data_IF_148035389601
#
_entry.id   IF_148035389601
#
_cell.length_a   1.000
_cell.length_b   1.000
_cell.length_c   1.000
_cell.angle_alpha   90.00
_cell.angle_beta   90.00
_cell.angle_gamma   90.00
#
_symmetry.space_group_name_H-M   'P 1'
#
loop_
_entity.id
_entity.type
_entity.pdbx_description
1 polymer ?
#
# COMPACT_ATOMS: atom_id res chain seq x y z
N UNK A 1 0.18 9.81 10.54
CA UNK A 1 -0.35 8.68 11.30
C UNK A 1 0.82 7.76 10.70
N UNK A 2 1.44 7.10 11.14
CA UNK A 2 2.74 6.35 10.14
C UNK A 2 2.43 4.77 9.73
N UNK A 3 2.36 4.31 8.97
CA UNK A 3 2.21 2.59 8.72
C UNK A 3 2.49 1.59 9.84
N UNK A 4 3.57 1.82 10.53
CA UNK A 4 3.41 1.40 12.03
C UNK A 4 2.39 1.99 13.20
N UNK A 5 1.81 2.84 12.93
CA UNK A 5 0.89 2.96 13.77
C UNK A 5 -0.26 2.46 13.49
N UNK A 6 -0.70 2.74 12.17
CA UNK A 6 -1.52 2.33 11.84
C UNK A 6 -1.84 0.79 12.14
N UNK A 7 -1.17 -0.05 11.48
CA UNK A 7 -1.06 -1.79 11.74
C UNK A 7 -1.32 -2.27 13.22
N UNK A 8 -1.11 -1.11 14.15
CA UNK A 8 -0.91 -1.63 16.08
C UNK A 8 -1.93 -0.88 16.21
N UNK A 9 -2.83 -0.23 15.56
CA UNK A 9 -4.06 0.29 16.04
C UNK A 9 -5.31 -0.76 15.11
N UNK A 10 -5.02 -0.73 14.21
CA UNK A 10 -6.03 -1.54 13.91
C UNK A 10 -6.07 -2.87 14.11
N UNK A 11 -4.91 -3.62 14.53
CA UNK A 11 -4.87 -4.65 15.27
C UNK A 11 -5.27 -4.87 16.61
N UNK A 12 -5.14 -3.94 17.32
CA UNK A 12 -5.30 -3.46 18.76
C UNK A 12 -7.05 -3.48 18.91
N UNK A 13 -7.22 -2.44 17.92
CA UNK A 13 -8.83 -2.25 17.49
C UNK A 13 -9.77 -3.31 17.63
N UNK A 14 -9.56 -4.29 16.80
CA UNK A 14 -9.90 -5.86 16.58
C UNK A 14 -9.35 -6.84 17.43
N UNK A 15 -8.75 -6.60 18.56
CA UNK A 15 -8.24 -8.06 19.71
C UNK A 15 -7.41 -9.28 18.48
N UNK A 16 -6.76 -8.50 17.97
CA UNK A 16 -5.94 -9.48 16.94
C UNK A 16 -4.66 -9.73 17.34
N UNK A 17 -4.09 -10.43 17.36
CA UNK A 17 -2.39 -10.83 17.97
C UNK A 17 -1.88 -10.73 16.37
N UNK A 18 -0.28 -10.14 16.66
CA UNK A 18 0.82 -10.00 15.26
C UNK A 18 0.41 -11.13 14.71
N UNK A 19 0.34 -12.42 15.12
CA UNK A 19 0.37 -13.38 14.26
C UNK A 19 -0.85 -13.76 13.65
N UNK A 20 -2.17 -13.43 14.29
CA UNK A 20 -3.15 -13.45 13.33
C UNK A 20 -3.51 -12.39 12.54
N UNK A 21 -3.14 -11.05 12.83
CA UNK A 21 -3.40 -10.12 11.94
C UNK A 21 -2.25 -10.60 10.42
N UNK A 22 -1.09 -11.14 10.71
CA UNK A 22 -0.28 -11.82 9.79
C UNK A 22 -1.23 -12.80 8.68
N UNK A 23 -1.71 -13.58 9.16
CA UNK A 23 -2.45 -14.13 8.92
C UNK A 23 -3.67 -13.90 7.92
N UNK A 24 -4.58 -13.41 8.37
CA UNK A 24 -5.42 -12.10 7.86
C UNK A 24 -4.89 -11.61 6.45
N UNK A 25 -3.73 -10.75 6.59
CA UNK A 25 -2.93 -10.44 5.44
C UNK A 25 -2.68 -11.22 4.33
N UNK A 26 -2.29 -12.42 4.67
CA UNK A 26 -1.25 -13.46 3.89
C UNK A 26 0.12 -13.11 4.01
N UNK A 27 1.05 -12.57 5.16
CA UNK A 27 1.83 -12.16 5.68
C UNK A 27 2.57 -12.92 6.46
N UNK A 28 3.57 -13.14 6.69
CA UNK A 28 4.35 -13.62 7.91
C UNK A 28 4.83 -13.09 9.54
N UNK A 29 4.48 -13.37 10.31
CA UNK A 29 4.44 -12.87 11.96
C UNK A 29 5.42 -12.20 11.84
N UNK A 30 6.75 -12.70 11.36
CA UNK A 30 8.37 -11.75 11.70
C UNK A 30 7.83 -10.49 10.26
N UNK A 31 7.80 -10.57 9.31
CA UNK A 31 6.73 -9.11 8.60
C UNK A 31 6.20 -8.01 9.67
N UNK A 32 4.95 -8.97 10.33
CA UNK A 32 4.23 -8.02 10.72
C UNK A 32 4.53 -7.11 12.08
N UNK A 33 5.75 -8.06 12.59
CA UNK A 33 6.45 -7.36 13.90
C UNK A 33 8.01 -6.25 13.42
N UNK A 34 8.52 -6.56 12.13
CA UNK A 34 9.15 -5.22 11.29
C UNK A 34 8.22 -4.10 11.07
N UNK A 35 7.29 -4.10 10.47
CA UNK A 35 6.20 -3.23 10.59
C UNK A 35 6.41 -2.96 11.81
N UNK A 36 5.82 -2.92 13.05
CA UNK A 36 5.29 -2.21 13.97
C UNK A 36 6.84 -1.56 14.61
N UNK A 37 8.05 -2.15 14.61
CA UNK A 37 8.84 -1.86 14.66
C UNK A 37 9.39 -0.58 14.02
N UNK A 38 9.22 -0.82 12.99
CA UNK A 38 9.13 0.49 11.46
C UNK A 38 10.96 -0.01 11.49
N UNK A 39 11.39 -0.88 11.59
CA UNK A 39 13.14 -1.81 11.44
C UNK A 39 13.51 -2.42 10.32
N UNK A 40 13.96 -2.39 9.84
CA UNK A 40 14.52 -3.89 8.82
C UNK A 40 15.87 -4.16 9.96
N UNK A 41 16.05 -5.42 10.43
CA UNK A 41 16.80 -5.67 10.91
C UNK A 41 18.17 -6.26 10.73
N UNK A 42 18.15 -6.69 9.16
CA UNK A 42 19.44 -6.46 8.06
C UNK A 42 20.24 -5.32 8.13
N UNK A 43 19.32 -4.24 7.71
CA UNK A 43 20.20 -2.90 7.66
C UNK A 43 19.88 -2.10 9.14
N UNK A 44 19.61 -2.40 9.85
CA UNK A 44 18.98 -1.26 11.02
C UNK A 44 18.23 0.36 10.40
N UNK A 45 17.80 0.11 9.21
CA UNK A 45 17.08 1.62 8.78
C UNK A 45 15.54 1.08 8.48
N UNK A 46 14.69 2.13 8.82
CA UNK A 46 13.54 2.18 8.48
C UNK A 46 13.18 1.16 7.90
N UNK A 47 12.04 0.29 7.78
CA UNK A 47 11.73 -0.52 7.17
C UNK A 47 10.70 0.22 5.48
N UNK A 48 10.76 -0.26 4.71
CA UNK A 48 10.27 0.47 3.85
C UNK A 48 9.64 -0.95 2.66
N UNK A 49 8.27 -1.06 3.45
CA UNK A 49 7.84 -2.16 2.40
C UNK A 49 7.61 -1.68 1.03
N UNK A 50 7.29 -3.35 0.04
CA UNK A 50 7.22 -3.19 -1.36
C UNK A 50 5.92 -3.44 -1.41
N UNK A 51 5.52 -2.59 -2.70
CA UNK A 51 4.06 -2.59 -2.90
C UNK A 51 3.09 -3.47 -2.83
N UNK A 52 3.69 -4.67 -3.05
CA UNK A 52 2.75 -6.49 -2.92
C UNK A 52 2.24 -6.60 -1.62
N UNK A 53 3.36 -6.61 -0.78
CA UNK A 53 3.02 -6.29 0.88
C UNK A 53 1.44 -4.93 1.03
N UNK A 54 2.27 -4.20 0.86
CA UNK A 54 1.17 -2.47 0.94
C UNK A 54 -0.42 -3.41 0.81
N UNK A 55 -0.34 -4.23 -0.32
CA UNK A 55 -1.84 -4.49 -1.23
C UNK A 55 -2.21 -5.15 0.01
N UNK A 56 -1.32 -6.24 0.06
CA UNK A 56 -1.93 -7.58 1.32
C UNK A 56 -2.31 -6.65 2.62
N UNK A 57 -1.50 -6.04 2.71
CA UNK A 57 -2.11 -5.17 4.24
C UNK A 57 -3.27 -4.11 3.96
N UNK A 58 -3.45 -3.63 2.87
CA UNK A 58 -4.80 -3.16 2.65
C UNK A 58 -5.85 -4.01 2.61
N UNK A 59 -5.59 -4.89 2.02
CA UNK A 59 -7.06 -5.76 2.05
C UNK A 59 -7.30 -6.35 3.33
N UNK A 60 -6.08 -6.88 3.91
CA UNK A 60 -6.00 -7.62 5.55
C UNK A 60 -6.85 -6.69 6.38
N UNK A 61 -7.03 -4.87 6.52
CA UNK A 61 -7.33 -4.16 7.20
C UNK A 61 -8.72 -3.36 6.25
N UNK A 62 -9.28 -4.53 5.00
CA UNK A 62 -10.57 -4.04 4.53
C UNK A 62 -10.16 -2.60 3.92
N UNK A 63 -9.31 -2.38 4.10
CA UNK A 63 -8.47 -1.28 3.05
C UNK A 63 -8.30 -1.39 1.27
N UNK A 64 -8.30 -0.11 0.64
CA UNK A 64 -7.78 -0.07 -0.55
C UNK A 64 -6.51 0.50 -0.27
N UNK A 65 -5.93 0.01 -1.42
CA UNK A 65 -4.47 0.71 -1.29
C UNK A 65 -4.56 2.33 -0.74
N UNK A 66 -4.84 2.80 -2.17
CA UNK A 66 -5.96 4.15 -2.15
C UNK A 66 -5.92 4.85 -0.79
N UNK A 67 -6.85 4.16 0.33
CA UNK A 67 -6.85 4.29 1.37
C UNK A 67 -5.86 4.22 2.89
N UNK A 68 -5.20 3.47 2.03
CA UNK A 68 -3.91 3.58 3.03
C UNK A 68 -2.56 4.59 2.66
N UNK A 69 -2.96 5.18 1.29
CA UNK A 69 -1.28 6.03 0.94
C UNK A 69 -2.96 7.65 1.35
N UNK A 70 -3.58 7.15 1.65
CA UNK A 70 -3.93 8.75 2.26
C UNK A 70 -4.41 9.01 4.15
N UNK A 71 -4.18 7.40 4.55
CA UNK A 71 -4.15 7.42 6.09
C UNK A 71 -3.46 7.65 6.97
N UNK A 72 -1.51 7.28 5.89
CA UNK A 72 -0.33 7.14 6.26
C UNK A 72 0.15 8.51 5.19
N UNK A 73 0.76 9.20 6.55
CA UNK A 73 1.76 10.42 5.60
C UNK A 73 2.86 9.71 5.29
N UNK A 74 3.23 10.34 4.36
CA UNK A 74 4.83 10.08 3.74
C UNK A 74 4.94 8.84 3.76
N UNK A 75 4.26 7.86 3.06
CA UNK A 75 4.11 6.11 3.22
C UNK A 75 5.43 6.28 2.53
N UNK A 76 6.50 5.61 2.85
CA UNK A 76 7.51 4.79 2.50
C UNK A 76 7.16 3.44 1.63
N UNK A 77 7.55 3.27 0.16
CA UNK A 77 7.35 2.29 -0.61
C UNK A 77 8.11 1.62 -1.40
N UNK A 78 8.48 0.76 -1.85
CA UNK A 78 9.50 0.09 -2.51
C UNK A 78 8.69 -0.48 -3.54
N UNK A 79 8.88 0.56 -4.79
CA UNK A 79 8.03 -0.40 -5.85
C UNK A 79 9.28 -1.74 -6.36
N UNK A 80 10.26 -1.76 -6.24
CA UNK A 80 11.39 -2.40 -6.45
C UNK A 80 11.43 -2.62 -7.58
N UNK A 81 11.58 -4.62 -7.97
CA UNK A 81 11.20 -4.66 -9.85
C UNK A 81 9.95 -4.61 -10.16
N UNK A 82 8.73 -3.87 -9.71
CA UNK A 82 7.20 -3.51 -9.79
C UNK A 82 7.80 -2.38 -11.49
N UNK A 83 8.11 -3.20 -12.33
CA UNK A 83 8.26 -2.56 -13.92
C UNK A 83 7.50 -2.35 -14.12
N UNK A 84 6.82 -0.67 -13.73
CA UNK A 84 5.26 -0.70 -15.20
C UNK A 84 5.86 -0.85 -15.99
N UNK A 85 4.34 -1.50 -16.76
CA UNK A 85 4.86 -2.30 -18.28
C UNK A 85 4.98 -0.63 -19.07
N UNK A 86 6.35 -1.34 -19.54
CA UNK A 86 6.99 0.23 -20.19
C UNK A 86 5.57 0.36 -21.29
N UNK A 87 6.08 1.53 -22.03
CA UNK A 87 5.26 1.70 -23.43
C UNK A 87 4.29 0.70 -24.09
N UNK A 88 5.48 -0.56 -24.51
CA UNK A 88 4.56 -2.04 -24.74
C UNK A 88 3.73 -2.25 -24.25
N UNK A 89 3.34 -1.90 -22.97
CA UNK A 89 2.28 -2.59 -22.33
C UNK A 89 0.80 -1.19 -22.27
N UNK A 90 1.25 -0.14 -22.47
CA UNK A 90 0.34 1.07 -22.51
C UNK A 90 -1.39 0.49 -22.63
N UNK A 91 -1.81 -0.11 -23.56
CA UNK A 91 -2.98 0.15 -24.28
C UNK A 91 -3.35 -1.17 -22.77
N UNK A 92 -2.85 -2.43 -22.72
CA UNK A 92 -3.17 -3.08 -21.49
C UNK A 92 -3.45 -2.37 -20.36
N UNK A 93 -2.23 -1.89 -19.22
CA UNK A 93 -2.26 -1.21 -18.48
C UNK A 93 -3.68 0.02 -18.60
N UNK A 94 -3.92 0.54 -19.24
CA UNK A 94 -5.24 1.72 -19.70
C UNK A 94 -6.12 0.87 -19.47
N UNK A 95 -6.44 -0.48 -19.97
CA UNK A 95 -7.50 -0.86 -19.65
C UNK A 95 -7.75 -1.44 -18.89
N UNK A 96 -6.69 -1.98 -17.86
CA UNK A 96 -6.90 -2.64 -16.41
C UNK A 96 -7.41 -1.35 -15.70
N UNK A 97 -6.89 -0.18 -16.28
CA UNK A 97 -7.00 1.02 -14.64
C UNK A 97 -8.70 1.56 -15.22
N UNK A 98 -8.84 1.42 -16.59
CA UNK A 98 -10.06 2.20 -16.69
C UNK A 98 -11.31 0.82 -16.19
N UNK A 99 -11.04 -0.45 -16.59
CA UNK A 99 -11.77 -1.46 -15.74
C UNK A 99 -11.78 -1.07 -14.29
N UNK A 100 -11.11 -0.89 -13.85
CA UNK A 100 -10.41 -1.38 -11.92
C UNK A 100 -11.75 0.37 -11.93
N UNK A 101 -11.47 1.45 -12.73
CA UNK A 101 -11.95 2.72 -11.86
C UNK A 101 -13.40 2.64 -12.59
N UNK A 102 -13.89 1.92 -13.15
CA UNK A 102 -15.37 1.85 -14.04
C UNK A 102 -16.15 0.52 -12.67
N UNK A 103 -15.38 0.03 -11.89
CA UNK A 103 -16.11 -0.60 -10.89
C UNK A 103 -16.28 -0.06 -9.37
N UNK A 104 -15.87 1.27 -9.42
CA UNK A 104 -15.42 1.77 -8.30
C UNK A 104 -16.76 3.29 -8.34
N UNK A 105 -17.04 3.42 -6.82
CA UNK A 105 -18.10 3.97 -6.67
C UNK A 105 -17.58 5.97 -7.27
N UNK A 106 -18.01 7.02 -7.11
CA UNK A 106 -17.90 8.02 -7.68
C UNK A 106 -16.94 8.53 -6.39
N UNK A 107 -17.07 8.29 -5.16
CA UNK A 107 -15.90 8.69 -4.34
C UNK A 107 -14.60 7.95 -4.42
N UNK A 108 -15.05 6.86 -4.61
CA UNK A 108 -13.21 5.99 -4.91
C UNK A 108 -12.58 6.55 -6.02
N UNK A 109 -13.75 6.89 -7.09
CA UNK A 109 -12.78 7.41 -8.40
C UNK A 109 -12.16 9.06 -8.18
N UNK A 110 -12.34 9.83 -7.55
CA UNK A 110 -12.09 10.80 -7.15
C UNK A 110 -10.73 10.57 -6.25
N UNK A 111 -10.70 9.39 -5.35
CA UNK A 111 -9.20 9.34 -4.65
C UNK A 111 -8.38 9.06 -5.64
N UNK A 112 -8.48 7.92 -6.43
CA UNK A 112 -7.83 7.47 -7.73
C UNK A 112 -7.16 8.83 -8.41
N UNK A 113 -8.45 9.17 -8.84
CA UNK A 113 -7.49 10.78 -9.55
C UNK A 113 -6.78 11.79 -8.51
N UNK A 114 -7.33 12.00 -7.29
CA UNK A 114 -6.07 12.68 -6.76
C UNK A 114 -4.74 12.03 -6.44
N UNK A 115 -5.06 10.90 -6.33
CA UNK A 115 -3.48 9.93 -6.32
C UNK A 115 -2.71 10.08 -7.53
N UNK A 116 -3.46 9.79 -9.30
CA UNK A 116 -3.10 9.99 -10.41
C UNK A 116 -1.94 11.16 -10.46
N UNK A 117 -3.18 11.92 -10.19
CA UNK A 117 -2.40 13.94 -10.42
C UNK A 117 -1.32 14.26 -9.05
N UNK A 118 -1.51 13.37 -8.41
CA UNK A 118 0.34 13.72 -7.37
C UNK A 118 1.03 12.69 -7.87
N UNK A 119 1.50 11.36 -8.64
CA UNK A 119 2.52 10.64 -9.00
C UNK A 119 2.25 11.50 -10.40
N UNK A 120 1.96 11.92 -11.19
CA UNK A 120 1.95 12.90 -12.51
C UNK A 120 2.91 14.46 -12.10
N UNK A 121 2.19 14.93 -11.33
CA UNK A 121 3.60 15.80 -10.16
C UNK A 121 4.44 15.18 -10.34
N UNK A 122 4.64 14.61 -9.41
CA UNK A 122 6.26 13.69 -8.64
C UNK A 122 6.87 14.03 -10.33
N UNK A 123 6.09 12.97 -11.09
CA UNK A 123 7.71 12.58 -12.51
C UNK A 123 7.67 14.03 -12.97
N UNK A 124 6.83 15.16 -12.92
CA UNK A 124 7.12 16.27 -13.80
C UNK A 124 8.11 17.06 -12.83
N UNK A 125 8.53 16.82 -11.80
CA UNK A 125 9.23 17.71 -11.05
C UNK A 125 11.11 17.09 -11.28
N UNK A 126 11.06 15.83 -12.45
CA UNK A 126 12.50 15.81 -12.41
C UNK A 126 13.05 15.86 -13.45
#
# INVERSE_FOLDING_TARGET
MTLSELVIKYRTEHGLSQRQFAQICGLSNGYISMLEKNVNPKTGQPLVPAIANLQKLALGMNNTLAQLFETVEDMPVDLGEYKMPAAETDNGLMNEIMHVVSTLSDEQKMKVLTFAKFVADESKRQ
#
